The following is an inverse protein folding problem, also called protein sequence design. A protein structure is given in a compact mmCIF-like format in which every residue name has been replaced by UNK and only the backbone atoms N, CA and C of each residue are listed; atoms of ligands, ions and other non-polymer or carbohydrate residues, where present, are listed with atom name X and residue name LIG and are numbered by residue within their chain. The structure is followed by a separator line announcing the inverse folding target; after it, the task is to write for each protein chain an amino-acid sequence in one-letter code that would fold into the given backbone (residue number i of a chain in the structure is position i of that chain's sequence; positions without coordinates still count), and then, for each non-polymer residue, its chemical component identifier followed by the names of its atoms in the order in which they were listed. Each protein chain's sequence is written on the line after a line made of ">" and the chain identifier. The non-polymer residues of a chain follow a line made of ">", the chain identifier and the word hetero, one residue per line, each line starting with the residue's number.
data_IF_359893561340
#
_entry.id   IF_359893561340
#
_cell.length_a   1.000
_cell.length_b   1.000
_cell.length_c   1.000
_cell.angle_alpha   90.00
_cell.angle_beta   90.00
_cell.angle_gamma   90.00
#
_symmetry.space_group_name_H-M   'P 1'
#
loop_
_entity.id
_entity.type
_entity.pdbx_description
1 polymer ?
#
# COMPACT_ATOMS: atom_id res chain seq x y z
N UNK A 1 29.41 4.25 62.74
CA UNK A 1 28.88 3.80 61.67
C UNK A 1 27.45 4.22 61.73
N UNK A 2 27.16 5.83 60.63
CA UNK A 2 26.15 6.23 61.13
C UNK A 2 25.63 5.81 59.72
N UNK A 3 24.29 5.58 59.76
CA UNK A 3 22.95 5.03 58.29
C UNK A 3 22.04 6.20 58.30
N UNK A 4 22.84 6.73 57.43
CA UNK A 4 21.52 7.93 57.21
C UNK A 4 20.48 7.00 56.08
N UNK A 5 19.03 7.49 56.55
CA UNK A 5 17.42 6.55 56.31
C UNK A 5 17.17 8.02 55.60
N UNK A 6 17.18 7.99 54.28
CA UNK A 6 16.46 9.30 53.46
C UNK A 6 15.22 8.56 52.71
N UNK A 7 14.13 9.20 53.65
CA UNK A 7 12.76 8.97 53.18
C UNK A 7 12.17 9.69 52.12
N UNK A 8 12.29 9.37 51.16
CA UNK A 8 11.72 10.18 49.85
C UNK A 8 10.30 9.81 49.91
N UNK A 9 9.44 10.85 50.08
CA UNK A 9 8.46 11.29 49.91
C UNK A 9 7.94 11.33 48.40
N UNK A 10 7.48 10.11 48.07
CA UNK A 10 7.12 10.24 46.50
C UNK A 10 6.12 10.67 46.17
N UNK A 11 5.89 12.19 45.94
CA UNK A 11 4.55 12.82 45.67
C UNK A 11 3.92 12.22 44.18
N UNK A 12 2.92 11.44 44.19
CA UNK A 12 2.07 11.43 43.27
C UNK A 12 1.19 12.44 42.72
N UNK A 13 1.81 13.29 42.15
CA UNK A 13 1.18 14.33 41.42
C UNK A 13 -0.02 12.88 40.42
N UNK A 14 -1.55 12.92 40.22
CA UNK A 14 -2.00 12.43 39.32
C UNK A 14 -2.09 13.19 38.12
N UNK A 15 -1.85 12.86 37.05
CA UNK A 15 -1.76 13.02 35.94
C UNK A 15 -3.17 12.96 35.20
N UNK A 16 -4.17 14.09 35.60
CA UNK A 16 -5.69 14.34 34.57
C UNK A 16 -5.22 14.67 33.46
N UNK A 17 -5.28 13.33 32.73
CA UNK A 17 -5.81 13.74 31.53
C UNK A 17 -6.96 13.85 31.16
N UNK A 18 -7.39 15.11 31.04
CA UNK A 18 -8.76 15.83 30.79
C UNK A 18 -8.58 15.93 29.16
N UNK A 19 -9.15 14.90 28.19
CA UNK A 19 -8.69 14.90 27.08
C UNK A 19 -9.83 15.81 26.52
N UNK A 20 -8.90 16.76 26.14
CA UNK A 20 -9.66 18.25 25.25
C UNK A 20 -10.24 17.35 24.13
N UNK A 21 -11.92 17.87 24.40
CA UNK A 21 -11.98 17.71 23.35
C UNK A 21 -11.80 18.54 22.15
N UNK A 22 -11.37 17.83 21.04
CA UNK A 22 -10.69 18.81 19.70
C UNK A 22 -11.85 18.31 19.47
N UNK A 23 -12.22 19.99 18.89
CA UNK A 23 -13.62 19.55 18.13
C UNK A 23 -12.79 19.02 16.33
N UNK A 24 -13.14 17.85 15.98
CA UNK A 24 -13.33 17.37 14.59
C UNK A 24 -13.44 18.25 13.42
N UNK A 25 -11.80 18.65 13.42
CA UNK A 25 -11.59 19.54 12.36
C UNK A 25 -12.38 19.21 11.19
N UNK A 26 -12.66 20.14 10.41
CA UNK A 26 -13.78 19.59 9.31
C UNK A 26 -12.28 19.11 7.91
N UNK A 27 -12.88 18.07 7.22
CA UNK A 27 -11.77 17.25 6.22
C UNK A 27 -11.27 18.73 5.50
N UNK A 28 -9.87 18.50 5.51
CA UNK A 28 -9.35 19.43 4.56
C UNK A 28 -9.48 19.86 3.29
N UNK A 29 -9.93 19.73 2.39
CA UNK A 29 -9.73 19.70 0.64
C UNK A 29 -8.63 19.07 0.25
N UNK A 30 -9.35 18.06 -0.59
CA UNK A 30 -8.37 17.41 -1.24
C UNK A 30 -6.79 18.38 -2.36
N UNK A 31 -5.60 17.63 -2.30
CA UNK A 31 -4.95 18.42 -3.18
C UNK A 31 -4.97 17.91 -4.33
N UNK A 32 -5.49 19.22 -5.75
CA UNK A 32 -5.70 18.96 -6.55
C UNK A 32 -4.79 18.59 -7.68
N UNK A 33 -3.33 19.08 -7.48
CA UNK A 33 -2.04 17.98 -7.65
C UNK A 33 -1.77 16.72 -7.72
N UNK A 34 -2.03 16.30 -6.01
CA UNK A 34 -2.11 14.84 -6.44
C UNK A 34 -3.15 14.02 -6.84
N UNK A 35 -4.50 14.73 -6.72
CA UNK A 35 -5.93 13.73 -7.63
C UNK A 35 -5.52 14.10 -9.39
N UNK A 36 -4.81 15.13 -9.99
CA UNK A 36 -4.40 14.91 -11.07
C UNK A 36 -2.87 14.09 -11.38
N UNK A 37 -2.31 13.60 -10.64
CA UNK A 37 -0.86 12.89 -10.60
C UNK A 37 -1.62 11.25 -10.39
N UNK A 38 -1.97 11.31 -9.65
CA UNK A 38 -2.84 9.76 -9.85
C UNK A 38 -3.88 9.68 -10.56
N UNK A 39 -4.36 10.65 -10.95
CA UNK A 39 -5.32 10.02 -12.53
C UNK A 39 -4.37 9.85 -13.38
N UNK A 40 -3.74 10.24 -13.56
CA UNK A 40 -2.33 10.09 -14.95
C UNK A 40 -1.96 9.02 -14.52
N UNK A 41 -1.18 8.54 -13.50
CA UNK A 41 -1.17 7.81 -13.36
C UNK A 41 -2.05 6.05 -13.59
N UNK A 42 -3.34 6.31 -12.86
CA UNK A 42 -4.49 5.09 -13.79
C UNK A 42 -4.03 5.22 -15.19
N UNK A 43 -4.70 6.57 -15.65
CA UNK A 43 -4.75 6.37 -17.19
C UNK A 43 -3.55 6.04 -18.21
N UNK A 44 -2.47 5.98 -17.78
CA UNK A 44 -1.18 5.25 -18.37
C UNK A 44 -1.77 3.58 -18.48
N UNK A 45 -2.74 2.83 -17.16
CA UNK A 45 -2.48 1.93 -17.19
C UNK A 45 -3.70 1.43 -17.57
N UNK A 46 -4.69 2.32 -18.25
CA UNK A 46 -5.92 2.41 -18.54
C UNK A 46 -6.01 1.84 -20.31
N UNK A 47 -5.78 0.89 -20.84
CA UNK A 47 -5.72 0.77 -21.96
C UNK A 47 -6.63 -0.25 -22.98
N UNK A 48 -7.55 0.39 -24.36
CA UNK A 48 -8.19 -0.86 -24.69
C UNK A 48 -7.93 -2.24 -24.58
N UNK A 49 -9.06 -3.00 -24.65
CA UNK A 49 -9.31 -4.01 -24.71
C UNK A 49 -8.14 -4.74 -25.86
N UNK A 50 -6.99 -5.67 -25.60
CA UNK A 50 -6.17 -6.31 -26.97
C UNK A 50 -5.17 -5.47 -27.02
N UNK A 51 -4.95 -3.69 -26.66
CA UNK A 51 -3.68 -3.00 -26.68
C UNK A 51 -2.93 -3.93 -25.74
N UNK A 52 -1.44 -3.51 -25.63
CA UNK A 52 -0.89 -3.39 -25.28
C UNK A 52 -0.35 -1.74 -24.36
N UNK A 53 0.29 -2.16 -22.91
CA UNK A 53 0.95 -1.28 -22.36
C UNK A 53 2.37 -0.82 -22.48
N UNK A 54 2.03 0.30 -23.14
CA UNK A 54 3.73 1.10 -23.06
C UNK A 54 4.60 0.76 -22.33
N UNK A 55 5.13 -0.15 -21.36
CA UNK A 55 5.67 -0.01 -20.14
C UNK A 55 7.18 0.84 -20.36
N UNK A 56 7.70 1.05 -20.98
CA UNK A 56 9.24 2.31 -20.91
C UNK A 56 8.51 3.17 -20.70
N UNK A 57 7.22 3.97 -21.64
CA UNK A 57 6.97 5.55 -21.38
C UNK A 57 6.42 5.24 -20.31
N UNK A 58 5.64 4.24 -19.64
CA UNK A 58 4.46 4.29 -18.72
C UNK A 58 6.20 4.50 -17.14
N UNK A 59 7.18 3.65 -17.40
CA UNK A 59 7.98 3.60 -16.12
C UNK A 59 8.94 5.20 -16.01
N UNK A 60 8.91 5.83 -17.30
CA UNK A 60 9.73 7.08 -17.18
C UNK A 60 8.21 8.14 -16.48
N UNK A 61 7.20 7.76 -16.83
CA UNK A 61 6.35 8.62 -16.62
C UNK A 61 6.19 8.56 -14.22
N UNK A 62 6.04 7.02 -14.09
CA UNK A 62 6.13 6.90 -12.50
C UNK A 62 7.07 7.46 -11.95
N UNK A 63 8.34 7.25 -12.51
CA UNK A 63 9.60 7.67 -11.74
C UNK A 63 9.54 9.29 -11.60
N UNK A 64 8.98 10.20 -12.62
CA UNK A 64 8.62 11.73 -12.33
C UNK A 64 7.41 11.44 -11.55
N UNK A 65 6.68 11.05 -11.57
CA UNK A 65 5.06 11.07 -10.34
C UNK A 65 5.89 10.36 -8.63
N UNK A 66 6.83 9.63 -9.03
CA UNK A 66 7.38 9.47 -7.55
C UNK A 66 8.06 10.58 -7.17
N UNK A 67 9.19 11.55 -7.77
CA UNK A 67 9.84 12.50 -7.43
C UNK A 67 8.86 13.21 -6.79
N UNK A 68 7.81 13.50 -7.21
CA UNK A 68 6.69 14.94 -6.98
C UNK A 68 6.25 14.29 -6.19
N UNK A 69 5.66 13.23 -5.30
CA UNK A 69 4.79 12.75 -4.60
C UNK A 69 6.27 13.07 -2.90
N UNK A 70 7.56 12.53 -3.53
CA UNK A 70 8.30 13.16 -2.41
C UNK A 70 8.43 14.59 -1.77
N UNK A 71 8.28 15.49 -3.35
CA UNK A 71 8.86 16.74 -2.87
C UNK A 71 7.56 17.46 -2.23
N UNK A 72 6.46 16.93 -2.38
CA UNK A 72 4.83 17.20 -1.83
C UNK A 72 4.90 16.56 -0.36
N UNK A 73 5.54 15.29 -0.12
CA UNK A 73 5.62 14.86 1.08
C UNK A 73 6.53 15.99 2.16
N UNK A 74 7.71 16.37 1.42
CA UNK A 74 8.38 17.24 2.06
C UNK A 74 8.36 18.68 2.42
N UNK A 75 7.54 19.15 1.41
CA UNK A 75 6.45 20.55 1.63
C UNK A 75 5.25 20.58 2.43
N UNK A 76 5.02 19.22 3.12
CA UNK A 76 3.48 18.82 3.84
C UNK A 76 2.32 19.37 3.37
N UNK A 77 2.38 19.14 2.02
CA UNK A 77 1.44 19.33 1.16
C UNK A 77 -0.17 18.17 1.29
N UNK A 78 -0.28 17.03 2.37
CA UNK A 78 -0.77 16.27 2.31
C UNK A 78 -1.79 16.59 3.37
N UNK A 79 -2.84 16.65 3.57
CA UNK A 79 -3.45 16.68 4.79
C UNK A 79 -5.12 15.66 4.97
N UNK A 80 -5.87 15.52 3.54
CA UNK A 80 -7.04 15.07 3.84
C UNK A 80 -6.74 13.32 3.27
N UNK A 81 -7.50 12.17 3.79
CA UNK A 81 -7.52 10.71 3.53
C UNK A 81 -7.00 10.41 1.95
N UNK A 82 -7.77 11.15 0.87
CA UNK A 82 -7.64 10.89 -0.45
C UNK A 82 -6.03 11.21 -0.99
N UNK A 83 -5.48 12.50 -0.13
CA UNK A 83 -3.83 13.20 -0.93
C UNK A 83 -2.97 11.96 -0.19
N UNK A 84 -3.44 11.09 0.83
CA UNK A 84 -2.45 10.30 1.41
C UNK A 84 -2.59 8.65 0.35
N UNK A 85 -4.22 8.50 0.20
CA UNK A 85 -4.14 7.32 -0.91
C UNK A 85 -3.49 7.84 -2.30
N UNK A 86 -3.78 9.01 -2.80
CA UNK A 86 -3.25 8.90 -4.21
C UNK A 86 -1.69 8.85 -4.20
N UNK A 87 -1.07 9.90 -3.20
CA UNK A 87 0.39 9.60 -2.90
C UNK A 87 0.71 7.71 -2.73
N UNK A 88 -0.11 7.11 -2.17
CA UNK A 88 0.09 5.69 -1.92
C UNK A 88 0.44 4.91 -2.94
N UNK A 89 -0.55 5.26 -3.97
CA UNK A 89 -1.12 4.62 -5.25
C UNK A 89 0.23 4.58 -6.32
N UNK A 90 0.97 5.62 -6.29
CA UNK A 90 1.64 6.63 -6.79
C UNK A 90 3.21 5.58 -6.36
N UNK A 91 3.12 5.86 -5.02
CA UNK A 91 4.69 4.55 -4.90
C UNK A 91 4.08 3.37 -4.79
N UNK A 92 3.02 2.95 -4.86
CA UNK A 92 2.94 1.86 -5.25
C UNK A 92 3.68 1.09 -6.12
N UNK A 93 3.72 1.92 -7.27
CA UNK A 93 4.22 1.56 -8.63
C UNK A 93 5.93 2.19 -8.98
N UNK A 94 6.42 2.69 -7.63
CA UNK A 94 8.03 2.74 -7.71
C UNK A 94 8.76 1.93 -7.72
N UNK A 95 10.42 1.92 -7.71
CA UNK A 95 10.82 0.92 -8.16
C UNK A 95 11.98 0.52 -6.62
N UNK A 96 11.56 0.82 -5.17
CA UNK A 96 12.28 0.40 -4.59
C UNK A 96 11.34 -0.36 -3.17
N UNK A 97 11.99 -1.02 -2.31
CA UNK A 97 11.48 -1.56 -1.17
C UNK A 97 11.07 -0.47 0.01
N UNK A 98 11.70 0.53 -0.07
CA UNK A 98 11.57 1.89 0.76
C UNK A 98 10.42 2.75 0.63
N UNK A 99 10.23 2.79 -0.71
CA UNK A 99 8.48 3.57 -1.57
C UNK A 99 7.64 2.42 -1.08
N UNK A 100 7.76 1.36 -1.33
CA UNK A 100 6.56 0.22 -0.93
C UNK A 100 6.25 -0.16 0.30
N UNK A 101 7.22 0.33 1.60
CA UNK A 101 6.68 0.30 2.68
C UNK A 101 6.43 2.24 2.99
N UNK A 102 6.84 3.08 2.70
CA UNK A 102 6.36 4.25 2.64
C UNK A 102 4.72 4.52 2.14
N UNK A 103 4.66 3.87 0.63
CA UNK A 103 2.55 3.35 0.63
C UNK A 103 2.08 2.72 1.44
N UNK A 104 2.79 1.93 2.14
CA UNK A 104 2.01 1.42 3.33
C UNK A 104 1.61 2.17 4.12
N UNK A 105 2.58 3.18 5.06
CA UNK A 105 2.79 4.22 5.49
C UNK A 105 1.47 5.33 5.65
N UNK A 106 1.32 5.55 4.01
CA UNK A 106 0.18 6.80 3.90
C UNK A 106 -0.79 6.01 3.67
N UNK A 107 -1.01 4.92 3.31
CA UNK A 107 -2.42 4.17 3.34
C UNK A 107 -2.82 4.07 4.65
N UNK A 108 -1.82 4.01 5.66
CA UNK A 108 -2.14 3.54 6.99
C UNK A 108 -2.88 5.17 8.01
N UNK A 109 -2.35 5.77 7.39
CA UNK A 109 -2.73 7.24 7.30
C UNK A 109 -3.87 7.55 6.53
N UNK A 110 -4.01 7.44 5.45
CA UNK A 110 -5.69 7.96 4.70
C UNK A 110 -6.82 6.81 5.21
N UNK A 111 -6.71 6.14 5.82
CA UNK A 111 -7.53 5.12 6.53
C UNK A 111 -7.81 5.57 7.69
N UNK A 112 -6.84 6.22 8.66
CA UNK A 112 -7.32 6.81 9.94
C UNK A 112 -7.74 8.31 9.50
N UNK A 113 -7.49 9.02 8.28
CA UNK A 113 -8.58 9.80 7.91
C UNK A 113 -9.53 9.79 7.08
N UNK A 114 -10.74 8.22 7.27
CA UNK A 114 -11.41 8.03 6.50
C UNK A 114 -11.76 7.80 5.40
N UNK A 115 -10.07 7.61 4.94
CA UNK A 115 -10.14 6.76 3.41
C UNK A 115 -10.51 5.76 2.91
N UNK A 116 -11.26 4.56 2.78
CA UNK A 116 -11.77 3.49 3.20
C UNK A 116 -10.70 2.61 1.87
N UNK A 117 -10.31 3.35 0.57
CA UNK A 117 -10.24 2.97 -0.44
C UNK A 117 -8.83 2.31 -0.28
N UNK A 118 -8.07 3.53 0.95
CA UNK A 118 -6.94 2.49 1.23
C UNK A 118 -6.24 1.34 1.89
N UNK A 119 -7.29 0.78 2.40
CA UNK A 119 -6.80 -0.74 2.91
C UNK A 119 -6.48 -1.76 2.17
N UNK A 120 -7.15 -1.95 0.80
CA UNK A 120 -6.82 -3.26 0.13
C UNK A 120 -5.00 -2.56 -0.48
N UNK A 121 -5.12 -1.43 -0.58
CA UNK A 121 -3.25 -0.54 -1.01
C UNK A 121 -2.83 -0.96 0.28
N UNK A 122 -2.91 -0.94 1.46
CA UNK A 122 -2.59 -1.03 2.43
C UNK A 122 -1.59 -2.82 2.83
N UNK A 123 -2.56 -3.42 2.32
CA UNK A 123 -2.21 -4.75 2.40
C UNK A 123 -1.09 -5.19 1.43
N UNK A 124 -1.71 -4.49 -0.12
CA UNK A 124 -0.75 -4.65 -1.37
C UNK A 124 0.47 -4.46 -1.00
N UNK A 125 0.87 -3.06 -0.87
CA UNK A 125 2.32 -2.23 -0.32
C UNK A 125 2.89 -3.13 0.58
N UNK A 126 2.78 -3.34 1.55
CA UNK A 126 3.41 -4.34 2.76
C UNK A 126 3.64 -5.92 1.96
N UNK A 127 2.91 -5.99 1.50
CA UNK A 127 2.94 -7.72 0.74
C UNK A 127 4.29 -7.35 0.21
N UNK A 128 3.85 -6.65 -1.05
CA UNK A 128 4.93 -5.70 -2.23
C UNK A 128 6.36 -5.46 -1.23
N UNK A 129 6.25 -4.89 -0.29
CA UNK A 129 7.48 -4.42 0.86
C UNK A 129 8.51 -5.41 1.15
N UNK A 130 7.51 -6.51 1.92
CA UNK A 130 7.94 -7.81 2.01
C UNK A 130 8.67 -8.57 1.33
N UNK A 131 8.27 -8.89 0.20
CA UNK A 131 8.73 -9.72 -1.00
C UNK A 131 10.18 -9.15 -1.56
N UNK A 132 10.14 -7.81 -1.64
CA UNK A 132 11.15 -7.51 -2.02
C UNK A 132 12.25 -6.94 -1.02
N UNK A 133 12.20 -7.09 -0.04
CA UNK A 133 13.25 -7.79 1.21
C UNK A 133 13.22 -9.00 1.60
N UNK A 134 12.77 -10.09 1.05
CA UNK A 134 13.06 -11.63 0.68
C UNK A 134 12.26 -12.31 2.06
N UNK A 135 10.85 -12.00 2.05
CA UNK A 135 10.25 -11.96 3.28
C UNK A 135 8.67 -12.64 2.51
N UNK A 136 8.40 -13.84 3.47
CA UNK A 136 6.68 -14.24 2.59
C UNK A 136 5.74 -12.84 2.81
N UNK A 137 4.88 -12.88 2.00
CA UNK A 137 3.94 -11.44 1.92
C UNK A 137 2.49 -12.53 2.93
N UNK A 138 1.86 -11.51 3.43
CA UNK A 138 0.82 -11.82 4.53
C UNK A 138 -0.97 -12.06 4.28
N UNK A 139 -0.76 -11.26 3.38
CA UNK A 139 -2.23 -10.81 2.87
C UNK A 139 -2.55 -11.46 1.24
N UNK A 140 -1.74 -12.66 0.80
CA UNK A 140 -1.59 -13.21 -0.26
C UNK A 140 -1.81 -12.45 -1.89
N UNK A 141 -1.52 -10.62 -1.80
CA UNK A 141 -2.21 -10.33 -3.06
C UNK A 141 -1.17 -9.86 -4.16
N UNK A 142 -0.20 -10.56 -4.21
CA UNK A 142 1.37 -10.83 -4.95
C UNK A 142 1.36 -11.78 -5.30
N UNK A 143 1.77 -11.65 -7.11
CA UNK A 143 1.67 -12.27 -7.40
C UNK A 143 2.98 -12.06 -8.74
N UNK A 144 4.39 -13.49 -8.60
CA UNK A 144 5.24 -13.27 -9.33
C UNK A 144 5.14 -13.71 -10.45
N UNK A 145 5.66 -13.36 -11.33
CA UNK A 145 6.94 -14.69 -12.17
C UNK A 145 7.96 -14.27 -12.55
N UNK A 146 9.14 -15.58 -12.57
CA UNK A 146 9.93 -15.69 -12.58
C UNK A 146 10.68 -15.96 -13.84
N UNK A 147 9.72 -16.23 -15.03
CA UNK A 147 10.26 -16.10 -16.52
C UNK A 147 8.79 -15.54 -17.25
N UNK A 148 9.04 -14.81 -18.21
CA UNK A 148 8.45 -13.95 -18.91
C UNK A 148 7.33 -14.89 -19.64
N UNK A 149 8.20 -16.17 -19.99
CA UNK A 149 6.97 -17.52 -20.15
C UNK A 149 6.48 -18.66 -19.78
N UNK A 150 6.38 -18.18 -18.53
CA UNK A 150 5.19 -18.96 -17.22
C UNK A 150 4.59 -17.97 -16.81
N UNK A 151 3.25 -18.31 -16.66
CA UNK A 151 2.16 -17.65 -15.73
C UNK A 151 3.07 -16.86 -14.70
N UNK A 152 2.04 -16.23 -14.00
CA UNK A 152 2.51 -15.36 -12.70
C UNK A 152 1.90 -16.35 -11.04
N UNK A 153 2.95 -16.84 -10.28
CA UNK A 153 2.47 -17.40 -9.29
C UNK A 153 2.16 -16.94 -8.35
N UNK A 154 1.21 -16.96 -7.11
CA UNK A 154 0.96 -16.53 -5.50
C UNK A 154 2.28 -16.90 -5.10
N UNK A 155 2.90 -15.91 -5.00
CA UNK A 155 4.19 -15.68 -4.20
C UNK A 155 3.79 -16.39 -2.54
N UNK A 156 4.95 -16.36 -1.68
CA UNK A 156 4.87 -17.48 -0.66
C UNK A 156 4.00 -17.04 0.10
N UNK A 157 3.14 -17.09 0.94
CA UNK A 157 2.60 -16.63 1.86
C UNK A 157 2.42 -17.03 3.16
N UNK A 158 2.66 -16.09 4.52
CA UNK A 158 2.53 -16.30 5.98
C UNK A 158 1.36 -16.87 6.49
N UNK A 159 1.23 -18.02 6.90
CA UNK A 159 -0.19 -18.92 7.06
C UNK A 159 -0.61 -18.16 8.92
N UNK A 160 -0.18 -17.39 9.16
CA UNK A 160 -0.14 -17.11 10.43
C UNK A 160 -1.26 -15.77 10.31
N UNK A 161 -2.01 -15.42 9.08
CA UNK A 161 -2.58 -14.24 9.12
C UNK A 161 -4.58 -15.31 8.68
N UNK A 162 -4.82 -14.95 9.63
CA UNK A 162 -6.36 -15.16 9.46
C UNK A 162 -7.27 -14.56 7.87
N UNK A 163 -8.01 -15.31 7.27
CA UNK A 163 -8.61 -14.45 6.46
C UNK A 163 -9.93 -13.78 6.92
N UNK A 164 -10.63 -13.46 8.39
CA UNK A 164 -10.80 -12.24 9.04
C UNK A 164 -10.22 -11.22 8.92
N UNK A 165 -9.33 -11.21 8.98
CA UNK A 165 -8.01 -10.28 9.02
C UNK A 165 -7.61 -9.38 7.62
N UNK A 166 -7.68 -10.48 6.45
CA UNK A 166 -8.08 -10.05 5.30
C UNK A 166 -8.94 -9.50 4.96
N UNK A 167 -10.51 -10.02 5.05
CA UNK A 167 -11.40 -9.14 4.91
C UNK A 167 -11.63 -7.97 5.72
N UNK A 168 -10.98 -7.51 6.80
CA UNK A 168 -10.65 -6.24 7.45
C UNK A 168 -10.34 -5.20 6.64
N UNK A 169 -9.21 -5.64 5.79
CA UNK A 169 -8.85 -5.00 4.37
C UNK A 169 -8.79 -4.83 3.07
N UNK A 170 -10.27 -5.44 2.88
CA UNK A 170 -10.75 -5.88 1.88
C UNK A 170 -10.21 -6.79 0.77
N UNK A 171 -9.42 -7.22 1.42
CA UNK A 171 -8.63 -8.67 0.73
C UNK A 171 -9.28 -9.90 0.48
N UNK A 172 -9.22 -10.77 -0.76
CA UNK A 172 -9.51 -12.00 -0.66
C UNK A 172 -9.05 -13.29 0.34
N UNK A 173 -10.24 -13.92 0.82
CA UNK A 173 -9.50 -14.98 1.28
C UNK A 173 -8.05 -15.80 0.49
N UNK A 174 -7.20 -16.22 1.74
CA UNK A 174 -6.15 -17.23 0.71
C UNK A 174 -6.87 -18.44 -0.34
N UNK A 175 -8.12 -19.17 0.18
CA UNK A 175 -8.74 -19.86 -0.84
C UNK A 175 -8.99 -19.10 -2.06
N UNK A 176 -9.46 -17.95 -2.05
CA UNK A 176 -10.02 -16.87 -3.30
C UNK A 176 -8.75 -16.71 -4.30
N UNK A 177 -7.37 -15.83 -3.20
CA UNK A 177 -6.32 -16.14 -3.82
C UNK A 177 -5.65 -17.19 -4.74
N UNK A 178 -5.71 -18.06 -4.24
CA UNK A 178 -5.33 -19.59 -5.07
C UNK A 178 -5.79 -19.94 -6.11
N UNK A 179 -7.31 -19.39 -6.18
CA UNK A 179 -8.68 -19.82 -7.50
C UNK A 179 -8.25 -19.01 -8.13
N UNK A 180 -7.69 -17.54 -8.09
CA UNK A 180 -6.88 -16.33 -8.81
C UNK A 180 -6.09 -16.78 -9.23
N UNK A 181 -4.91 -17.51 -8.50
CA UNK A 181 -3.61 -18.00 -9.30
C UNK A 181 -4.02 -19.05 -10.40
N UNK A 182 -5.09 -19.97 -10.23
CA UNK A 182 -5.51 -21.48 -11.20
C UNK A 182 -6.03 -20.19 -12.57
N UNK A 183 -6.78 -18.96 -12.52
CA UNK A 183 -7.62 -18.53 -13.59
C UNK A 183 -6.48 -17.73 -14.42
N UNK A 184 -5.22 -17.07 -13.84
CA UNK A 184 -4.55 -16.00 -14.02
C UNK A 184 -3.48 -17.33 -14.86
N UNK A 185 -3.41 -18.56 -14.52
CA UNK A 185 -2.47 -20.00 -15.31
C UNK A 185 -3.44 -20.07 -16.68
N UNK A 186 -4.72 -20.45 -16.41
CA UNK A 186 -5.91 -20.64 -17.57
C UNK A 186 -5.36 -19.63 -18.63
N UNK A 187 -5.69 -18.58 -18.11
CA UNK A 187 -5.66 -17.60 -18.54
C UNK A 187 -4.58 -17.36 -19.90
N UNK A 188 -3.38 -17.33 -19.08
CA UNK A 188 -2.06 -17.83 -20.23
C UNK A 188 -1.58 -18.24 -20.94
N UNK A 189 -2.12 -19.57 -20.81
CA UNK A 189 -1.99 -20.91 -21.35
C UNK A 189 -2.78 -20.42 -22.96
N UNK A 190 -4.26 -19.95 -22.56
CA UNK A 190 -5.32 -19.36 -24.17
C UNK A 190 -4.42 -18.67 -24.95
N UNK A 191 -3.71 -17.55 -23.92
CA UNK A 191 -3.23 -16.89 -25.07
C UNK A 191 -1.67 -17.26 -25.37
N UNK A 192 -1.60 -17.96 -25.05
CA UNK A 192 0.03 -18.58 -25.73
C UNK A 192 0.02 -19.24 -26.55
N UNK A 193 -1.66 -20.14 -26.57
CA UNK A 193 -2.67 -20.86 -27.70
C UNK A 193 -2.46 -20.26 -28.89
N UNK A 194 -3.05 -18.69 -28.46
CA UNK A 194 -3.41 -18.06 -29.76
C UNK A 194 -2.60 -17.27 -30.56
N UNK A 195 -1.44 -17.19 -29.79
CA UNK A 195 -0.16 -16.67 -30.78
C UNK A 195 0.90 -17.39 -31.43
N UNK A 196 0.17 -19.12 -30.98
CA UNK A 196 1.43 -20.03 -31.66
C UNK A 196 0.00 -20.64 -33.08
N UNK A 197 -0.78 -20.32 -33.61
CA UNK A 197 -1.55 -20.52 -34.68
C UNK A 197 -1.62 -19.10 -35.78
#
# INVERSE_FOLDING_TARGET
>A
MYRHTILALAVAVPLSCAAADVPAASPSPANAELAQLFADDQANRNVPRGASIDWETVSVRDERREARVKQLLTADALHAGADFYHAAMILQHADTPDDYLLAHDLCVIAIGKGEARAKWLAAASLDRFLINVGRRQRYATQYETHRSYLPPRLAEVDPAVPDSLRRELGVPSLAEAKEKEATIARAFERQKAAHHQ
#
